data_IF_260905985746
#
_entry.id   IF_260905985746
#
_cell.length_a   1.000
_cell.length_b   1.000
_cell.length_c   1.000
_cell.angle_alpha   90.00
_cell.angle_beta   90.00
_cell.angle_gamma   90.00
#
_symmetry.space_group_name_H-M   'P 1'
#
loop_
_entity.id
_entity.type
_entity.pdbx_description
1 polymer ?
#
# COMPACT_ATOMS: atom_id res chain seq x y z
N UNK A 1 -32.81 -52.44 35.56
CA UNK A 1 -31.59 -52.43 35.50
C UNK A 1 -30.97 -52.10 33.91
N UNK A 2 -30.29 -51.45 33.95
CA UNK A 2 -29.77 -50.20 32.85
C UNK A 2 -30.41 -48.65 32.51
N UNK A 3 -29.79 -48.10 32.34
CA UNK A 3 -29.34 -46.59 32.38
C UNK A 3 -29.68 -45.97 30.83
N UNK A 4 -30.92 -44.99 30.82
CA UNK A 4 -30.35 -43.85 29.39
C UNK A 4 -29.26 -43.49 29.62
N UNK A 5 -28.58 -43.72 28.60
CA UNK A 5 -27.20 -42.68 28.91
C UNK A 5 -27.46 -41.86 28.11
N UNK A 6 -27.60 -40.43 28.77
CA UNK A 6 -28.04 -39.17 28.52
C UNK A 6 -26.12 -39.02 28.50
N UNK A 7 -25.72 -38.78 26.78
CA UNK A 7 -24.24 -37.83 26.43
C UNK A 7 -24.32 -36.97 26.98
N UNK A 8 -24.21 -36.36 27.68
CA UNK A 8 -23.53 -35.10 28.01
C UNK A 8 -22.47 -34.81 27.24
N UNK A 9 -21.80 -34.29 26.74
CA UNK A 9 -20.57 -33.67 26.23
C UNK A 9 -20.82 -32.33 25.45
N UNK A 10 -21.31 -31.18 26.02
CA UNK A 10 -20.74 -30.13 25.41
C UNK A 10 -19.30 -30.33 25.03
N UNK A 11 -18.79 -30.31 24.02
CA UNK A 11 -17.54 -30.15 23.85
C UNK A 11 -17.08 -28.77 23.52
N UNK A 12 -17.52 -28.06 24.39
CA UNK A 12 -16.72 -26.63 24.46
C UNK A 12 -15.40 -26.47 24.14
N UNK A 13 -14.90 -26.41 22.88
CA UNK A 13 -13.31 -26.14 22.49
C UNK A 13 -12.33 -25.22 23.33
N UNK A 14 -12.77 -25.44 24.40
CA UNK A 14 -11.96 -24.28 25.45
C UNK A 14 -10.56 -24.90 24.82
N UNK A 15 -10.71 -22.59 24.74
CA UNK A 15 -8.81 -22.44 23.70
C UNK A 15 -8.48 -22.74 25.46
N UNK A 16 -7.00 -23.76 24.82
CA UNK A 16 -6.27 -23.90 25.81
C UNK A 16 -5.42 -22.87 25.73
N UNK A 17 -4.99 -22.10 27.19
CA UNK A 17 -4.18 -20.83 27.66
C UNK A 17 -2.44 -21.57 27.04
N UNK A 18 -1.71 -20.63 26.23
CA UNK A 18 -0.77 -20.94 25.87
C UNK A 18 0.09 -20.64 26.96
N UNK A 19 1.05 -21.57 27.36
CA UNK A 19 2.30 -21.85 28.27
C UNK A 19 2.84 -20.21 28.05
N UNK A 20 2.94 -19.45 29.52
CA UNK A 20 3.70 -18.82 29.90
C UNK A 20 4.90 -18.11 29.47
N UNK A 21 5.10 -17.34 28.45
CA UNK A 21 6.36 -17.42 27.82
C UNK A 21 7.69 -17.49 28.23
N UNK A 22 7.87 -17.34 29.51
CA UNK A 22 8.84 -17.16 30.08
C UNK A 22 9.86 -18.45 30.05
N UNK A 23 9.48 -19.38 29.25
CA UNK A 23 9.97 -20.85 29.27
C UNK A 23 10.86 -21.38 27.84
N UNK A 24 10.69 -19.91 26.91
CA UNK A 24 11.60 -19.90 25.96
C UNK A 24 11.89 -18.35 25.82
N UNK A 25 13.43 -18.20 26.09
CA UNK A 25 14.09 -16.93 25.85
C UNK A 25 14.36 -16.67 24.46
N UNK A 26 13.16 -16.68 23.69
CA UNK A 26 13.92 -15.74 22.50
C UNK A 26 13.20 -13.95 22.63
N UNK A 27 13.55 -13.13 22.82
CA UNK A 27 13.33 -12.11 22.82
C UNK A 27 12.40 -11.59 21.78
N UNK A 28 12.13 -12.17 20.45
CA UNK A 28 11.12 -12.09 19.47
C UNK A 28 9.85 -12.09 19.87
N UNK A 29 9.90 -13.67 20.54
CA UNK A 29 8.36 -14.28 21.18
C UNK A 29 7.34 -13.04 22.40
N UNK A 30 6.66 -12.73 21.93
CA UNK A 30 6.28 -11.20 22.91
C UNK A 30 4.50 -12.50 22.73
N UNK A 31 3.79 -11.81 23.49
CA UNK A 31 2.41 -12.09 23.51
C UNK A 31 1.54 -11.44 22.97
N UNK A 32 0.09 -11.54 22.39
CA UNK A 32 -0.45 -10.90 21.62
C UNK A 32 -1.00 -9.74 21.44
N UNK A 33 -1.03 -8.95 22.91
CA UNK A 33 -1.32 -8.23 23.54
C UNK A 33 -0.13 -7.19 23.95
N UNK A 34 1.09 -7.28 24.24
CA UNK A 34 2.63 -6.74 23.78
C UNK A 34 2.71 -6.71 22.42
N UNK A 35 2.62 -7.36 21.24
CA UNK A 35 2.65 -6.98 20.08
C UNK A 35 1.77 -6.12 19.91
N UNK A 36 0.30 -5.99 20.10
CA UNK A 36 -0.12 -5.18 19.35
C UNK A 36 -0.16 -3.70 20.24
N UNK A 37 0.25 -3.33 21.72
CA UNK A 37 0.56 -2.17 22.58
C UNK A 37 2.06 -1.94 22.03
N UNK A 38 2.82 -2.54 21.35
CA UNK A 38 4.43 -2.08 20.99
C UNK A 38 3.75 -1.59 19.53
N UNK A 39 3.21 -1.78 19.16
CA UNK A 39 3.18 -1.42 17.93
C UNK A 39 1.76 0.27 18.25
N UNK A 40 1.05 0.04 19.12
CA UNK A 40 0.45 1.80 19.34
C UNK A 40 1.58 3.18 19.13
N UNK A 41 1.70 3.81 18.51
CA UNK A 41 1.91 5.03 18.33
C UNK A 41 1.28 5.80 17.16
N UNK A 42 1.35 6.78 17.25
CA UNK A 42 0.93 7.87 16.15
C UNK A 42 1.56 7.85 15.33
N UNK A 43 1.23 6.84 14.33
CA UNK A 43 1.96 7.07 12.75
C UNK A 43 0.83 7.84 11.68
N UNK A 44 1.38 8.73 11.05
CA UNK A 44 0.51 9.83 10.64
C UNK A 44 0.10 8.93 9.63
N UNK A 45 -1.13 9.66 9.31
CA UNK A 45 -1.22 8.63 7.75
C UNK A 45 -1.45 9.91 6.45
N UNK A 46 -0.90 9.12 5.63
CA UNK A 46 -0.87 9.78 4.51
C UNK A 46 -2.50 9.64 3.75
N UNK A 47 -3.04 8.70 3.73
CA UNK A 47 -4.11 8.75 3.23
C UNK A 47 -5.04 8.26 4.42
N UNK A 48 -6.07 8.96 4.83
CA UNK A 48 -7.20 8.95 6.12
C UNK A 48 -7.16 9.38 7.01
N UNK A 49 -7.92 9.40 8.20
CA UNK A 49 -7.76 10.10 9.63
C UNK A 49 -8.33 9.63 10.59
N UNK A 50 -7.61 9.90 12.13
CA UNK A 50 -8.22 8.93 13.29
C UNK A 50 -8.20 7.55 13.10
N UNK A 51 -9.16 6.79 13.37
CA UNK A 51 -8.82 5.70 13.21
C UNK A 51 -9.18 4.70 11.84
N UNK A 52 -9.49 5.36 11.26
CA UNK A 52 -9.93 4.92 9.55
C UNK A 52 -7.93 5.63 8.66
N UNK A 53 -7.36 4.78 8.73
CA UNK A 53 -6.04 4.90 8.19
C UNK A 53 -5.94 4.04 7.14
N UNK A 54 -5.91 4.59 5.76
CA UNK A 54 -6.00 4.08 4.50
C UNK A 54 -4.59 3.59 4.07
N UNK A 55 -3.78 4.61 4.32
CA UNK A 55 -2.40 4.17 3.90
C UNK A 55 -1.23 4.94 5.58
N UNK A 56 -0.68 4.51 5.48
CA UNK A 56 0.49 4.95 7.10
C UNK A 56 1.50 5.02 6.17
N UNK A 57 1.53 6.40 6.62
CA UNK A 57 3.46 7.50 6.60
C UNK A 57 4.59 6.03 7.22
N UNK A 58 5.20 5.92 6.18
CA UNK A 58 6.49 5.33 5.64
C UNK A 58 6.28 2.97 5.98
N UNK A 59 4.77 3.62 5.20
CA UNK A 59 4.90 2.08 4.52
C UNK A 59 4.49 1.97 3.53
N UNK A 60 4.23 0.96 2.78
CA UNK A 60 4.01 1.25 1.66
C UNK A 60 2.46 0.64 0.65
N UNK A 61 1.52 1.28 0.56
CA UNK A 61 0.12 1.02 -0.27
C UNK A 61 0.24 0.18 -1.52
N UNK A 62 -0.29 -0.87 -1.32
CA UNK A 62 -0.46 -2.11 -2.50
C UNK A 62 -2.51 -2.13 -2.39
N UNK A 63 -2.89 -1.78 -3.77
CA UNK A 63 -4.05 -1.74 -4.36
C UNK A 63 -3.41 -2.35 -5.37
N UNK A 64 -4.91 -3.73 -5.10
CA UNK A 64 -4.92 -5.12 -5.18
C UNK A 64 -6.34 -5.18 -6.01
N UNK A 65 -7.01 -5.51 -7.47
CA UNK A 65 -8.00 -5.70 -7.67
C UNK A 65 -7.96 -6.48 -9.59
N UNK A 66 -9.10 -6.97 -9.57
CA UNK A 66 -9.04 -7.21 -10.88
C UNK A 66 -9.05 -6.19 -12.07
N UNK A 67 -9.24 -6.65 -13.31
CA UNK A 67 -8.87 -5.89 -14.52
C UNK A 67 -10.17 -4.96 -14.55
N UNK A 68 -10.11 -3.49 -15.38
CA UNK A 68 -11.32 -2.24 -15.48
C UNK A 68 -11.77 -2.02 -14.25
N UNK A 69 -11.04 -2.65 -12.95
CA UNK A 69 -11.98 -1.64 -11.86
C UNK A 69 -11.64 -0.97 -11.09
N UNK A 70 -10.80 0.40 -12.10
CA UNK A 70 -10.45 1.62 -11.78
C UNK A 70 -9.11 1.58 -10.67
N UNK A 71 -7.95 0.58 -10.55
CA UNK A 71 -6.78 0.29 -9.98
C UNK A 71 -5.60 1.79 -10.50
N UNK A 72 -5.79 2.16 -12.23
CA UNK A 72 -5.23 3.31 -12.31
C UNK A 72 -5.72 4.77 -12.09
N UNK A 73 -7.13 4.71 -12.23
CA UNK A 73 -7.99 5.58 -11.57
C UNK A 73 -7.87 6.06 -10.18
N UNK A 74 -7.55 4.94 -9.07
CA UNK A 74 -7.68 5.51 -7.92
C UNK A 74 -6.50 5.93 -7.67
N UNK A 75 -5.05 5.17 -7.68
CA UNK A 75 -3.64 5.90 -8.09
C UNK A 75 -3.50 6.88 -8.68
N UNK A 76 -4.22 7.43 -9.48
CA UNK A 76 -4.16 8.97 -10.03
C UNK A 76 -4.87 9.43 -9.61
N UNK A 77 -6.15 9.54 -8.47
CA UNK A 77 -6.74 9.95 -8.24
C UNK A 77 -5.82 10.77 -6.94
N UNK A 78 -5.21 9.47 -6.16
CA UNK A 78 -4.10 9.77 -5.06
C UNK A 78 -3.15 10.66 -5.34
N UNK A 79 -2.40 10.21 -6.79
CA UNK A 79 -1.19 11.35 -7.30
C UNK A 79 -1.37 12.55 -7.02
N UNK A 80 -3.07 13.23 -7.45
CA UNK A 80 -3.54 14.50 -7.83
C UNK A 80 -3.59 15.28 -6.23
N UNK A 81 -3.99 14.24 -5.10
CA UNK A 81 -4.58 14.73 -3.90
C UNK A 81 -2.66 14.87 -3.04
N UNK A 82 -1.70 14.19 -3.11
CA UNK A 82 -0.65 14.61 -2.55
C UNK A 82 0.05 15.92 -2.99
N UNK A 83 -0.33 16.07 -4.12
CA UNK A 83 -0.11 17.32 -4.91
C UNK A 83 -1.08 18.11 -4.46
N UNK A 84 -2.29 18.25 -4.10
CA UNK A 84 -3.18 19.66 -3.45
C UNK A 84 -4.22 19.65 -4.16
N UNK A 85 -4.38 19.06 -6.05
CA UNK A 85 -5.31 19.16 -6.16
C UNK A 85 -7.05 18.57 -6.15
N UNK A 86 -6.95 17.39 -5.31
CA UNK A 86 -7.70 16.83 -4.77
C UNK A 86 -7.78 16.50 -3.50
N UNK A 87 -7.78 17.42 -2.39
CA UNK A 87 -7.23 16.74 -1.08
C UNK A 87 -8.14 15.69 -0.49
N UNK A 88 -9.29 15.17 -1.32
CA UNK A 88 -9.90 13.58 -0.66
C UNK A 88 -10.42 12.91 -1.86
N UNK A 89 -9.52 11.28 -1.49
CA UNK A 89 -9.80 10.35 -2.21
C UNK A 89 -11.03 9.24 -1.65
N UNK A 90 -12.15 8.61 -2.09
CA UNK A 90 -13.12 8.11 -1.61
C UNK A 90 -13.46 8.77 -0.66
N UNK A 91 -13.45 10.10 0.24
CA UNK A 91 -14.27 10.24 1.07
C UNK A 91 -13.33 10.55 2.15
N UNK A 92 -11.61 9.92 2.20
CA UNK A 92 -10.68 10.40 3.25
C UNK A 92 -10.03 11.47 2.81
N UNK A 93 -8.94 12.10 3.73
CA UNK A 93 -8.28 13.57 3.43
C UNK A 93 -7.37 12.42 3.09
N UNK A 94 -6.02 13.14 2.00
CA UNK A 94 -4.59 12.58 1.66
C UNK A 94 -3.60 13.66 2.53
N UNK A 95 -2.78 13.81 2.98
CA UNK A 95 -1.62 14.44 3.52
C UNK A 95 -1.00 14.93 2.61
N UNK A 96 -0.45 16.04 2.04
CA UNK A 96 0.30 16.55 0.50
C UNK A 96 1.71 16.17 1.28
N UNK A 97 2.19 15.58 0.44
CA UNK A 97 3.91 15.60 -0.12
C UNK A 97 4.68 16.73 -0.17
N UNK A 98 5.85 16.59 0.84
CA UNK A 98 7.20 17.60 0.80
C UNK A 98 7.83 17.26 -1.01
N UNK A 99 7.97 17.76 -1.86
CA UNK A 99 8.17 17.35 -3.10
C UNK A 99 7.77 16.63 -4.32
N UNK A 100 8.02 15.86 -5.71
CA UNK A 100 7.36 15.68 -6.04
C UNK A 100 6.86 14.26 -6.43
N UNK A 101 5.65 13.69 -7.08
CA UNK A 101 5.57 12.20 -7.25
C UNK A 101 5.47 12.03 -8.22
N UNK A 102 6.61 10.64 -8.44
CA UNK A 102 6.75 9.62 -9.57
C UNK A 102 5.93 8.64 -10.07
N UNK A 103 5.31 8.64 -11.37
CA UNK A 103 4.32 7.88 -11.70
C UNK A 103 4.72 7.53 -12.71
N UNK A 104 4.96 6.08 -12.67
CA UNK A 104 5.45 4.93 -13.22
C UNK A 104 4.55 3.89 -14.39
N UNK A 105 4.25 4.82 -15.18
CA UNK A 105 3.01 4.01 -15.97
C UNK A 105 3.70 2.74 -17.32
N UNK A 106 3.83 1.31 -16.27
CA UNK A 106 4.63 0.42 -17.13
C UNK A 106 3.59 0.18 -17.77
N UNK A 107 2.84 -0.40 -17.83
CA UNK A 107 1.81 -1.56 -19.26
C UNK A 107 1.51 -0.52 -20.16
N UNK A 108 0.29 -0.05 -19.78
CA UNK A 108 -0.28 1.34 -21.19
C UNK A 108 -0.38 2.49 -20.48
N UNK A 109 0.71 2.91 -21.06
CA UNK A 109 0.88 4.81 -20.67
C UNK A 109 -0.06 5.72 -21.80
N UNK A 110 -0.29 5.03 -22.53
CA UNK A 110 -1.03 5.75 -23.62
C UNK A 110 -3.13 6.11 -22.98
N UNK A 111 -3.25 4.97 -22.20
CA UNK A 111 -4.95 4.40 -21.57
C UNK A 111 -4.75 5.24 -20.24
N UNK A 112 -3.33 5.16 -19.52
CA UNK A 112 -3.02 5.88 -18.24
C UNK A 112 -3.28 7.50 -18.32
N UNK A 113 -2.41 8.12 -19.63
CA UNK A 113 -2.64 9.43 -20.16
C UNK A 113 -3.73 10.31 -20.26
N UNK A 114 -5.11 9.08 -20.66
CA UNK A 114 -6.56 9.41 -21.37
C UNK A 114 -7.32 9.43 -20.06
N UNK A 115 -6.74 8.83 -18.81
CA UNK A 115 -7.13 8.92 -17.47
C UNK A 115 -7.09 10.20 -16.95
N UNK A 116 -5.93 10.57 -17.06
CA UNK A 116 -5.22 11.30 -16.31
C UNK A 116 -5.94 12.89 -16.84
N UNK A 117 -6.00 12.63 -17.78
CA UNK A 117 -6.65 13.61 -19.01
C UNK A 117 -8.63 14.04 -17.99
N UNK A 118 -8.98 13.46 -18.19
CA UNK A 118 -10.26 12.93 -17.44
C UNK A 118 -10.73 13.62 -16.11
N UNK A 119 -9.67 13.58 -15.46
CA UNK A 119 -9.33 14.14 -14.14
C UNK A 119 -9.02 15.73 -14.23
N UNK A 120 -8.35 16.22 -14.66
CA UNK A 120 -7.78 17.41 -14.82
C UNK A 120 -8.44 18.45 -15.96
N UNK A 121 -9.11 17.59 -16.80
CA UNK A 121 -9.56 18.15 -18.27
C UNK A 121 -8.61 19.79 -18.51
N UNK A 122 -9.45 20.73 -18.67
CA UNK A 122 -9.42 21.88 -19.10
C UNK A 122 -8.66 22.75 -17.47
N UNK A 123 -8.55 22.44 -16.54
CA UNK A 123 -8.15 23.07 -15.77
C UNK A 123 -7.11 23.74 -15.65
N UNK A 124 -6.55 25.03 -15.65
CA UNK A 124 -5.27 25.36 -16.26
C UNK A 124 -4.48 25.66 -14.44
N UNK A 125 -4.48 25.49 -13.84
CA UNK A 125 -4.69 25.54 -11.90
C UNK A 125 -4.20 24.29 -12.00
N UNK A 126 -4.22 23.13 -12.34
CA UNK A 126 -3.90 21.73 -12.37
C UNK A 126 -2.70 21.49 -12.98
N UNK A 127 -2.96 21.89 -14.48
CA UNK A 127 -1.60 21.69 -15.58
C UNK A 127 -0.40 22.36 -14.85
N UNK A 128 -0.73 23.57 -14.34
CA UNK A 128 0.66 24.40 -13.36
C UNK A 128 1.51 22.95 -12.85
N UNK A 129 0.28 22.79 -11.46
CA UNK A 129 0.63 21.91 -10.65
C UNK A 129 1.17 20.63 -10.96
N UNK A 130 0.70 19.90 -12.24
CA UNK A 130 1.36 18.65 -12.83
C UNK A 130 2.57 19.14 -13.69
N UNK A 131 2.86 20.01 -13.86
CA UNK A 131 3.93 20.45 -14.83
C UNK A 131 5.02 20.60 -13.86
N UNK A 132 4.90 21.32 -12.42
CA UNK A 132 5.98 21.37 -11.69
C UNK A 132 6.33 20.27 -10.61
N UNK A 133 5.61 19.60 -10.55
CA UNK A 133 5.12 18.27 -9.58
C UNK A 133 5.00 16.94 -9.57
N UNK A 134 4.93 16.42 -10.85
CA UNK A 134 4.21 15.34 -11.45
C UNK A 134 5.39 14.79 -12.31
N UNK A 135 6.01 13.63 -12.22
CA UNK A 135 7.09 12.96 -12.95
C UNK A 135 6.47 11.77 -13.72
N UNK A 136 6.27 11.67 -14.67
CA UNK A 136 5.58 10.34 -15.59
C UNK A 136 6.93 9.95 -16.18
N UNK A 137 7.47 8.60 -15.81
CA UNK A 137 7.74 7.71 -16.70
C UNK A 137 6.58 7.02 -17.21
N UNK A 138 7.06 6.23 -18.48
CA UNK A 138 6.08 5.75 -19.94
C UNK A 138 6.86 4.63 -19.86
N UNK A 139 6.61 3.54 -19.76
CA UNK A 139 6.71 2.07 -19.87
C UNK A 139 7.56 1.93 -18.36
N UNK A 140 8.46 0.59 -18.34
CA UNK A 140 8.57 -0.48 -16.94
C UNK A 140 10.00 0.29 -16.61
N UNK A 141 10.51 0.30 -15.43
CA UNK A 141 11.56 1.13 -14.90
C UNK A 141 12.85 0.52 -15.34
N UNK A 142 13.89 1.13 -16.14
CA UNK A 142 15.30 0.78 -16.69
C UNK A 142 15.84 -0.02 -15.59
N UNK A 143 15.63 -0.60 -14.60
CA UNK A 143 16.27 -1.40 -14.05
C UNK A 143 15.58 -2.76 -13.14
N UNK A 144 15.59 -3.87 -12.79
CA UNK A 144 14.89 -4.76 -12.10
C UNK A 144 14.31 -4.49 -10.46
N UNK A 145 13.71 -3.89 -10.58
CA UNK A 145 12.82 -3.68 -8.69
C UNK A 145 12.96 -4.61 -7.96
N UNK A 146 12.94 -6.09 -8.08
CA UNK A 146 13.25 -7.26 -7.66
C UNK A 146 14.60 -7.45 -6.83
N UNK A 147 15.42 -6.90 -8.08
CA UNK A 147 16.56 -7.60 -7.64
C UNK A 147 17.15 -6.25 -7.30
N UNK A 148 17.12 -4.96 -7.59
CA UNK A 148 17.84 -3.52 -6.85
C UNK A 148 16.69 -2.78 -6.51
N UNK A 149 16.05 -3.15 -5.12
CA UNK A 149 15.05 -2.56 -4.74
C UNK A 149 15.24 -1.23 -4.47
N UNK A 150 16.65 -1.01 -3.83
CA UNK A 150 17.35 0.42 -3.03
C UNK A 150 17.71 1.27 -4.77
N UNK A 151 17.37 0.71 -6.02
CA UNK A 151 17.52 1.72 -7.31
C UNK A 151 16.31 2.60 -7.07
N UNK A 152 15.07 2.11 -6.82
CA UNK A 152 14.02 2.60 -6.87
C UNK A 152 13.55 3.57 -5.62
N UNK A 153 14.16 3.66 -4.71
CA UNK A 153 14.45 4.51 -3.51
C UNK A 153 15.23 5.53 -4.44
N UNK A 154 16.45 5.32 -5.02
CA UNK A 154 17.63 6.22 -5.07
C UNK A 154 17.23 7.57 -6.69
N UNK A 155 16.30 6.58 -7.43
CA UNK A 155 15.62 7.31 -8.79
C UNK A 155 14.99 8.41 -8.31
N UNK A 156 13.80 8.16 -7.14
CA UNK A 156 13.24 8.75 -6.82
C UNK A 156 13.23 9.95 -6.30
N UNK A 157 14.62 9.64 -5.42
CA UNK A 157 15.42 10.93 -4.37
C UNK A 157 16.18 11.99 -5.60
N UNK A 158 16.78 11.06 -6.84
CA UNK A 158 17.55 11.72 -7.67
C UNK A 158 16.46 12.91 -8.64
N UNK A 159 15.26 12.29 -8.60
CA UNK A 159 14.24 13.06 -9.80
C UNK A 159 13.41 14.51 -8.46
N UNK A 160 14.00 14.35 -7.31
CA UNK A 160 13.00 15.21 -6.72
C UNK A 160 11.86 14.49 -6.02
N UNK A 161 11.24 13.47 -6.32
CA UNK A 161 10.33 12.89 -6.00
C UNK A 161 10.00 12.35 -4.58
N UNK A 162 9.19 12.17 -4.00
CA UNK A 162 8.66 11.86 -2.66
C UNK A 162 7.97 10.32 -2.46
N UNK A 163 6.98 10.53 -2.91
CA UNK A 163 6.29 9.09 -3.64
C UNK A 163 6.59 8.70 -5.12
N UNK A 164 6.75 7.61 -5.06
CA UNK A 164 6.51 6.47 -6.11
C UNK A 164 5.40 5.98 -6.37
N UNK A 165 4.55 6.21 -7.74
CA UNK A 165 3.10 5.15 -7.89
C UNK A 165 3.47 4.20 -9.01
N UNK A 166 3.70 2.76 -8.58
CA UNK A 166 3.99 1.90 -9.52
C UNK A 166 2.55 1.17 -10.09
N UNK A 167 2.04 1.88 -11.67
CA UNK A 167 1.09 1.74 -12.22
C UNK A 167 1.55 0.58 -13.44
N UNK A 168 1.63 -0.79 -13.29
CA UNK A 168 1.04 -1.64 -12.14
C UNK A 168 2.91 -2.81 -11.52
N UNK A 169 2.57 -2.89 -10.29
CA UNK A 169 3.43 -3.87 -9.54
C UNK A 169 3.91 -5.52 -10.65
N UNK A 170 2.31 -5.59 -10.44
CA UNK A 170 2.26 -7.17 -11.32
C UNK A 170 3.32 -7.10 -13.03
N UNK A 171 3.52 -5.96 -13.57
CA UNK A 171 4.13 -5.83 -14.65
C UNK A 171 5.59 -5.15 -14.28
N UNK A 172 6.15 -4.51 -13.54
CA UNK A 172 7.32 -4.62 -13.06
C UNK A 172 7.81 -5.85 -12.55
N UNK A 173 7.58 -6.56 -11.90
CA UNK A 173 7.63 -7.89 -11.18
C UNK A 173 7.08 -8.77 -11.15
N UNK A 174 7.14 -9.56 -12.27
CA UNK A 174 6.17 -10.74 -13.23
C UNK A 174 6.72 -11.85 -12.36
N UNK A 175 8.34 -11.90 -11.65
CA UNK A 175 8.52 -12.83 -11.00
C UNK A 175 8.08 -12.79 -9.28
N UNK A 176 7.36 -11.97 -9.13
CA UNK A 176 7.25 -11.35 -7.48
C UNK A 176 5.74 -12.36 -7.65
N UNK A 177 5.03 -12.43 -8.53
CA UNK A 177 3.80 -13.70 -9.25
C UNK A 177 3.66 -14.65 -8.83
N UNK A 178 5.01 -15.13 -8.87
CA UNK A 178 5.49 -16.50 -8.69
C UNK A 178 5.52 -17.08 -7.67
N UNK A 179 4.86 -18.09 -7.30
CA UNK A 179 5.07 -18.07 -5.32
C UNK A 179 5.83 -18.76 -4.73
N UNK A 180 7.18 -19.17 -6.14
CA UNK A 180 8.60 -19.69 -5.94
C UNK A 180 9.77 -18.19 -4.73
N UNK A 181 9.51 -16.89 -5.49
CA UNK A 181 10.02 -15.96 -4.90
C UNK A 181 9.50 -15.15 -3.81
N UNK A 182 8.41 -15.11 -3.51
CA UNK A 182 7.78 -14.39 -2.07
C UNK A 182 8.36 -14.87 -0.63
N UNK A 183 9.10 -15.34 -0.36
CA UNK A 183 9.64 -16.08 0.93
C UNK A 183 11.06 -15.64 1.22
N UNK A 184 12.26 -14.84 0.44
CA UNK A 184 13.09 -13.95 0.66
C UNK A 184 12.82 -12.60 1.10
N UNK A 185 12.50 -12.29 1.94
CA UNK A 185 12.70 -11.33 2.59
C UNK A 185 12.51 -11.78 4.26
#
# INVERSE_FOLDING_TARGET
MLAAQTRTADAERGWTTLPPLGEVPDPRLVDGLSFVLGAVGDVPAVWGNGDDVLWASGEPLLIVAPDGVGKTTLGQRLALALLELDRNVLGYPVAPVDGGVLYIAADRPAQGARSLWRMVGHDTKSHGRLKESLLVWKGPPPFNVVKEPERLANWALEVGASVVILDSLGFIAPELIKDETGSAL
#
